data_IF_190023366210
#
_entry.id   IF_190023366210
#
_cell.length_a   1.000
_cell.length_b   1.000
_cell.length_c   1.000
_cell.angle_alpha   90.00
_cell.angle_beta   90.00
_cell.angle_gamma   90.00
#
_symmetry.space_group_name_H-M   'P 1'
#
loop_
_entity.id
_entity.type
_entity.pdbx_description
1 polymer ?
#
# COMPACT_ATOMS: atom_id res chain seq x y z
N UNK A 1 11.15 16.63 -27.89
CA UNK A 1 10.46 16.04 -27.39
C UNK A 1 10.22 14.78 -27.29
N UNK A 2 11.18 14.32 -26.01
CA UNK A 2 11.41 13.05 -25.52
C UNK A 2 10.23 12.24 -24.62
N UNK A 3 9.66 11.30 -25.91
CA UNK A 3 8.60 9.94 -25.00
C UNK A 3 9.40 9.34 -24.40
N UNK A 4 8.93 9.57 -23.05
CA UNK A 4 9.70 8.44 -22.09
C UNK A 4 8.89 6.98 -22.47
N UNK A 5 9.88 5.86 -22.48
CA UNK A 5 9.32 4.62 -23.08
C UNK A 5 8.38 4.18 -22.08
N UNK A 6 7.97 4.65 -20.95
CA UNK A 6 6.82 3.65 -20.25
C UNK A 6 6.01 4.78 -20.42
N UNK A 7 4.83 4.69 -20.37
CA UNK A 7 3.30 5.70 -20.84
C UNK A 7 2.39 5.35 -19.50
N UNK A 8 2.68 5.05 -18.75
CA UNK A 8 1.78 4.78 -17.26
C UNK A 8 2.34 6.01 -16.36
N UNK A 9 1.30 6.14 -15.93
CA UNK A 9 0.98 7.36 -14.44
C UNK A 9 1.25 6.54 -13.58
N UNK A 10 0.98 7.59 -11.98
CA UNK A 10 1.30 7.13 -10.92
C UNK A 10 0.47 5.48 -10.52
N UNK A 11 -0.80 5.13 -11.31
CA UNK A 11 -1.52 4.14 -11.16
C UNK A 11 -1.00 2.96 -11.60
N UNK A 12 -0.06 2.82 -13.34
CA UNK A 12 0.54 2.11 -13.61
C UNK A 12 2.42 1.67 -12.96
N UNK A 13 2.68 2.47 -12.38
CA UNK A 13 3.70 2.52 -11.96
C UNK A 13 4.20 2.41 -11.02
N UNK A 14 2.83 2.93 -9.89
CA UNK A 14 2.88 2.29 -8.26
C UNK A 14 1.86 1.72 -7.70
N UNK A 15 0.56 1.64 -8.57
CA UNK A 15 -0.93 1.12 -8.49
C UNK A 15 -1.10 -0.11 -8.69
N UNK A 16 0.00 -0.97 -9.22
CA UNK A 16 0.11 -2.30 -9.79
C UNK A 16 -0.10 -2.90 -8.43
N UNK A 17 0.83 -2.72 -7.33
CA UNK A 17 1.24 -3.60 -6.08
C UNK A 17 0.13 -3.16 -5.31
N UNK A 18 -0.50 -2.23 -5.25
CA UNK A 18 -1.59 -2.12 -3.58
C UNK A 18 -3.09 -3.00 -4.75
N UNK A 19 -2.99 -2.97 -5.90
CA UNK A 19 -4.26 -2.89 -6.48
C UNK A 19 -4.08 -5.09 -6.72
N UNK A 20 -2.91 -5.54 -6.73
CA UNK A 20 -3.23 -6.94 -6.52
C UNK A 20 -2.96 -7.27 -5.38
N UNK A 21 -2.17 -6.55 -3.94
CA UNK A 21 -2.55 -6.96 -2.74
C UNK A 21 -4.08 -7.48 -2.32
N UNK A 22 -4.88 -5.78 -2.79
CA UNK A 22 -6.15 -5.60 -2.44
C UNK A 22 -7.22 -6.81 -2.96
N UNK A 23 -6.87 -7.55 -4.34
CA UNK A 23 -7.26 -8.55 -5.08
C UNK A 23 -6.71 -9.84 -4.11
N UNK A 24 -5.66 -9.77 -4.20
CA UNK A 24 -5.14 -11.06 -3.40
C UNK A 24 -5.56 -11.42 -2.05
N UNK A 25 -6.04 -10.30 -1.25
CA UNK A 25 -6.46 -10.13 0.30
C UNK A 25 -7.99 -10.57 0.11
N UNK A 26 -8.60 -9.25 -0.84
CA UNK A 26 -10.12 -9.25 -0.62
C UNK A 26 -11.36 -10.11 -2.03
N UNK A 27 -10.33 -10.91 -2.83
CA UNK A 27 -11.16 -12.13 -3.90
C UNK A 27 -11.37 -11.11 -5.35
N UNK A 28 -12.50 -11.45 -5.83
CA UNK A 28 -12.45 -10.98 -6.75
C UNK A 28 -13.16 -9.50 -6.98
N UNK A 29 -12.88 -8.46 -7.40
CA UNK A 29 -13.58 -7.10 -7.49
C UNK A 29 -14.78 -6.90 -8.40
N UNK A 30 -15.73 -6.03 -7.79
CA UNK A 30 -17.05 -6.15 -8.23
C UNK A 30 -17.61 -4.91 -8.75
N UNK A 31 -16.82 -3.80 -8.47
CA UNK A 31 -16.44 -2.66 -9.10
C UNK A 31 -15.35 -1.71 -8.70
N UNK A 32 -15.39 -0.65 -9.10
CA UNK A 32 -13.90 -0.02 -8.78
C UNK A 32 -14.45 1.42 -9.59
N UNK A 33 -14.33 2.40 -8.93
CA UNK A 33 -14.12 3.65 -9.22
C UNK A 33 -12.98 4.89 -8.51
N UNK A 34 -12.50 5.14 -9.96
CA UNK A 34 -10.59 6.12 -9.29
C UNK A 34 -11.17 7.19 -10.33
N UNK A 35 -9.85 8.22 -9.17
CA UNK A 35 -9.92 9.35 -9.44
C UNK A 35 -8.44 10.16 -9.65
N UNK A 36 -8.35 10.32 -10.97
CA UNK A 36 -6.40 10.77 -11.16
C UNK A 36 -6.39 12.33 -11.53
N UNK A 37 -5.55 12.87 -10.78
CA UNK A 37 -4.96 14.04 -10.64
C UNK A 37 -4.01 14.43 -11.54
N UNK A 38 -3.46 15.13 -12.64
CA UNK A 38 -2.11 15.65 -13.42
C UNK A 38 -2.19 17.55 -12.65
N UNK A 39 -1.30 17.10 -11.89
CA UNK A 39 -0.47 18.27 -11.00
C UNK A 39 0.48 18.58 -11.85
N UNK A 40 0.99 17.96 -12.69
CA UNK A 40 2.62 18.44 -13.64
C UNK A 40 2.50 18.66 -14.98
N UNK A 41 1.23 18.80 -15.05
CA UNK A 41 0.75 18.92 -16.56
C UNK A 41 1.23 18.14 -17.87
N UNK A 42 1.89 16.70 -17.25
CA UNK A 42 2.20 15.79 -18.18
C UNK A 42 1.13 15.01 -18.17
N UNK A 43 1.37 14.25 -19.83
CA UNK A 43 0.07 13.08 -20.50
C UNK A 43 -0.05 12.20 -19.37
N UNK A 44 0.48 11.62 -18.71
CA UNK A 44 0.17 10.63 -17.67
C UNK A 44 -0.18 11.34 -15.85
N UNK A 45 -0.85 10.62 -15.22
CA UNK A 45 -1.55 11.52 -13.94
C UNK A 45 -0.51 11.38 -12.84
N UNK A 46 -0.60 12.41 -12.29
CA UNK A 46 0.83 12.24 -10.76
C UNK A 46 0.12 11.54 -9.83
N UNK A 47 -1.45 11.26 -9.14
CA UNK A 47 -1.97 11.13 -8.60
C UNK A 47 -3.37 10.49 -9.06
N UNK A 48 -3.08 9.11 -7.98
CA UNK A 48 -4.54 8.43 -8.27
C UNK A 48 -5.09 7.54 -6.73
N UNK A 49 -6.25 7.38 -7.26
CA UNK A 49 -7.24 7.15 -5.94
C UNK A 49 -8.19 6.31 -6.36
N UNK A 50 -8.60 5.31 -5.64
CA UNK A 50 -9.27 3.89 -6.41
C UNK A 50 -10.33 3.08 -5.29
N UNK A 51 -11.44 3.35 -5.17
CA UNK A 51 -12.29 2.66 -4.16
C UNK A 51 -12.46 1.56 -4.75
N UNK A 52 -12.45 0.10 -4.15
CA UNK A 52 -12.71 -0.96 -5.09
C UNK A 52 -13.77 -1.43 -4.00
N UNK A 53 -15.06 -2.31 -4.14
CA UNK A 53 -15.85 -2.73 -3.81
C UNK A 53 -15.64 -4.44 -4.63
N UNK A 54 -15.58 -5.79 -3.77
CA UNK A 54 -15.27 -6.86 -4.03
C UNK A 54 -16.44 -7.60 -3.85
N UNK A 55 -16.66 -9.00 -4.22
CA UNK A 55 -17.84 -9.96 -4.73
C UNK A 55 -18.11 -10.33 -3.02
N UNK A 56 -17.67 -10.44 -2.10
CA UNK A 56 -17.45 -10.39 -0.43
C UNK A 56 -18.20 -9.36 0.00
N UNK A 57 -18.47 -8.36 -0.59
CA UNK A 57 -18.54 -7.48 0.26
C UNK A 57 -17.49 -6.24 1.21
N UNK A 58 -16.49 -6.89 0.86
CA UNK A 58 -15.15 -6.00 1.39
C UNK A 58 -15.04 -4.74 0.45
N UNK A 59 -14.31 -3.85 1.26
CA UNK A 59 -14.24 -2.57 0.32
C UNK A 59 -12.43 -2.26 0.81
N UNK A 60 -11.84 -1.95 -0.92
CA UNK A 60 -10.50 -0.68 -0.46
C UNK A 60 -10.54 0.00 -1.06
N UNK A 61 -9.40 0.79 -0.06
CA UNK A 61 -9.34 2.27 -0.92
C UNK A 61 -7.56 2.18 -1.25
N UNK A 62 -7.11 2.50 -2.61
CA UNK A 62 -5.94 2.33 -3.22
C UNK A 62 -5.44 4.21 -3.34
N UNK A 63 -4.45 4.33 -3.13
CA UNK A 63 -4.19 5.29 -3.51
C UNK A 63 -2.41 5.43 -4.01
N UNK A 64 -2.18 6.05 -4.77
CA UNK A 64 -0.72 6.52 -5.24
C UNK A 64 -0.58 8.09 -6.05
N UNK A 65 0.82 8.13 -5.71
CA UNK A 65 1.45 9.60 -5.55
C UNK A 65 2.73 9.89 -6.28
N UNK A 66 3.08 9.98 -7.16
CA UNK A 66 4.17 10.68 -7.68
C UNK A 66 4.96 12.08 -7.08
N UNK A 67 3.99 12.83 -6.52
CA UNK A 67 4.02 14.13 -6.49
C UNK A 67 4.45 14.67 -4.32
N UNK A 68 3.82 13.15 -4.30
CA UNK A 68 3.37 13.78 -2.50
C UNK A 68 4.36 13.46 -1.76
N UNK A 69 5.17 14.14 -1.27
CA UNK A 69 6.17 14.56 0.27
C UNK A 69 6.52 13.52 0.94
N UNK A 70 7.65 12.45 0.83
CA UNK A 70 8.06 11.61 2.08
C UNK A 70 6.98 10.72 2.85
N UNK A 71 5.79 10.56 1.79
CA UNK A 71 4.78 9.76 2.49
C UNK A 71 5.32 8.09 2.74
N UNK A 72 5.20 8.24 4.20
CA UNK A 72 5.21 6.37 4.31
C UNK A 72 4.69 5.28 3.80
N UNK A 73 4.86 4.32 3.39
CA UNK A 73 4.52 3.36 2.70
C UNK A 73 3.37 2.82 3.94
N UNK A 74 2.10 2.36 3.53
CA UNK A 74 0.93 2.50 4.62
C UNK A 74 0.19 1.03 4.00
N UNK A 75 -0.34 0.21 4.77
CA UNK A 75 -1.26 -0.63 4.83
C UNK A 75 -2.07 -0.53 6.23
N UNK A 76 -3.59 -0.34 5.59
CA UNK A 76 -4.15 -0.84 6.65
C UNK A 76 -5.49 -1.88 6.37
N UNK A 77 -5.98 -3.26 7.63
CA UNK A 77 -6.40 -4.18 7.10
C UNK A 77 -7.61 -3.74 8.11
N UNK A 78 -8.56 -3.83 7.89
CA UNK A 78 -9.83 -3.61 8.80
C UNK A 78 -10.91 -4.89 9.02
N UNK A 79 -10.84 -5.98 10.03
CA UNK A 79 -12.06 -6.78 9.97
C UNK A 79 -12.83 -6.94 11.41
N UNK A 80 -13.48 -7.88 11.51
CA UNK A 80 -14.76 -8.64 12.42
C UNK A 80 -14.09 -8.84 13.82
N UNK A 81 -12.72 -9.34 13.48
CA UNK A 81 -11.89 -10.01 14.83
C UNK A 81 -10.49 -9.03 15.37
N UNK A 82 -10.03 -8.31 14.46
CA UNK A 82 -8.75 -7.91 14.43
C UNK A 82 -8.88 -6.38 13.30
N UNK A 83 -7.41 -5.80 13.62
CA UNK A 83 -7.12 -4.69 13.01
C UNK A 83 -5.57 -5.03 12.83
N UNK A 84 -5.08 -4.63 11.26
CA UNK A 84 -3.76 -4.94 11.03
C UNK A 84 -3.35 -3.55 10.31
N UNK A 85 -2.19 -2.90 10.93
CA UNK A 85 -1.46 -1.55 10.27
C UNK A 85 -0.14 -1.94 9.98
N UNK A 86 0.35 -1.70 8.88
CA UNK A 86 1.73 -1.71 8.25
C UNK A 86 1.73 -0.15 8.17
N UNK A 87 2.88 0.29 8.73
CA UNK A 87 3.74 1.95 8.01
C UNK A 87 5.22 1.60 7.96
N UNK A 88 5.77 1.74 7.00
CA UNK A 88 7.29 1.48 6.92
C UNK A 88 7.63 0.08 7.13
N UNK A 89 8.47 0.34 8.13
CA UNK A 89 9.12 -1.30 9.16
C UNK A 89 8.30 -1.36 10.30
N UNK A 90 7.30 -0.97 10.26
CA UNK A 90 6.21 -1.26 11.96
C UNK A 90 4.97 -2.13 11.35
N UNK A 91 4.64 -2.87 11.96
CA UNK A 91 3.56 -3.75 11.53
C UNK A 91 2.99 -3.75 13.12
N UNK A 92 1.79 -3.35 13.35
CA UNK A 92 0.69 -3.47 14.05
C UNK A 92 -0.80 -4.20 14.16
N UNK A 93 -0.71 -5.08 15.16
CA UNK A 93 -2.20 -6.23 15.16
C UNK A 93 -2.89 -5.92 16.23
N UNK A 94 -3.53 -6.01 16.10
CA UNK A 94 -4.89 -5.88 17.31
C UNK A 94 -6.03 -7.54 17.35
N UNK A 95 -5.75 -8.04 18.22
CA UNK A 95 -7.06 -9.65 17.13
C UNK A 95 -7.76 -9.82 18.84
N UNK A 96 -8.75 -10.01 18.55
CA UNK A 96 -9.37 -10.51 19.85
C UNK A 96 -9.00 -12.30 20.21
N UNK A 97 -8.12 -12.50 19.15
CA UNK A 97 -7.55 -14.20 19.89
C UNK A 97 -5.88 -13.29 20.38
N UNK A 98 -5.33 -12.44 20.47
CA UNK A 98 -4.59 -12.13 21.12
C UNK A 98 -4.41 -11.67 22.43
N UNK A 99 -3.50 -12.47 23.59
CA UNK A 99 -4.21 -12.28 24.89
C UNK A 99 -3.16 -11.09 25.19
N UNK A 100 -2.86 -10.11 24.21
CA UNK A 100 -1.84 -9.38 24.29
C UNK A 100 -2.26 -7.34 24.49
N UNK A 101 -2.24 -6.91 25.46
CA UNK A 101 -2.63 -5.41 25.67
C UNK A 101 -2.68 -4.93 24.96
N UNK A 102 -3.39 -3.46 24.70
CA UNK A 102 -3.79 -2.83 23.21
C UNK A 102 -2.59 -1.80 22.74
N UNK A 103 -1.43 -1.95 23.51
CA UNK A 103 -0.01 -1.14 22.94
C UNK A 103 0.99 -1.89 23.03
N UNK A 104 1.21 -3.34 22.53
CA UNK A 104 2.27 -3.71 21.89
C UNK A 104 2.54 -3.04 20.91
N UNK A 105 3.88 -2.51 21.14
CA UNK A 105 4.86 -1.65 19.91
C UNK A 105 5.76 -2.68 19.38
N UNK A 106 5.55 -3.69 18.59
CA UNK A 106 6.92 -4.38 17.99
C UNK A 106 7.08 -4.03 16.87
N UNK A 107 8.51 -3.74 17.44
CA UNK A 107 9.41 -2.95 16.07
C UNK A 107 9.94 -4.45 15.51
N UNK A 108 9.51 -5.38 14.62
CA UNK A 108 10.29 -6.14 14.10
C UNK A 108 11.87 -5.22 13.14
N UNK A 109 12.78 -5.89 13.84
CA UNK A 109 14.13 -5.33 13.84
C UNK A 109 14.78 -6.40 12.56
N UNK A 110 14.31 -6.37 11.48
CA UNK A 110 15.01 -6.94 10.53
C UNK A 110 16.49 -7.44 10.76
N UNK A 111 16.73 -8.92 10.55
CA UNK A 111 17.85 -9.28 11.29
C UNK A 111 19.18 -9.56 10.45
N UNK A 112 19.14 -9.16 9.08
CA UNK A 112 19.89 -9.25 8.26
C UNK A 112 20.41 -8.17 7.87
N UNK A 113 21.63 -7.39 8.46
CA UNK A 113 22.42 -6.53 7.77
C UNK A 113 23.84 -6.17 8.85
N UNK A 114 24.55 -7.49 9.30
CA UNK A 114 25.36 -6.98 10.88
C UNK A 114 26.52 -8.42 9.70
N UNK A 115 26.68 -8.70 8.64
CA UNK A 115 27.57 -10.25 8.32
C UNK A 115 27.94 -9.75 6.77
N UNK A 116 28.90 -8.64 6.57
CA UNK A 116 30.20 -8.45 5.85
C UNK A 116 30.52 -6.79 5.74
N UNK A 117 31.28 -6.62 7.27
CA UNK A 117 32.54 -5.89 6.86
C UNK A 117 33.64 -6.51 7.57
N UNK A 118 33.95 -7.83 8.38
CA UNK A 118 35.33 -7.67 8.42
C UNK A 118 35.74 -8.06 7.94
N UNK A 119 37.75 -8.32 7.03
CA UNK A 119 37.91 -9.05 6.34
C UNK A 119 37.67 -8.49 5.25
N UNK A 120 38.34 -7.22 5.02
CA UNK A 120 39.90 -7.58 4.18
C UNK A 120 40.53 -5.43 3.93
#
# INVERSE_FOLDING_TARGET
MMRSKQGGGAMMDLGCHPMYIASWLLGKPKRITCMFHYFTHRAVEDNAQCSIEFVNNAVALVETSLVTFKTPSALEIYGTEGTLMISDDTVRVISKKLDVPFSVWERQKNKEARRTNDKH
#
